data_IF_527463142952
#
_entry.id   IF_527463142952
#
_cell.length_a   1.000
_cell.length_b   1.000
_cell.length_c   1.000
_cell.angle_alpha   90.00
_cell.angle_beta   90.00
_cell.angle_gamma   90.00
#
_symmetry.space_group_name_H-M   'P 1'
#
loop_
_entity.id
_entity.type
_entity.pdbx_description
1 polymer ?
#
# COMPACT_ATOMS: atom_id res chain seq x y z
N UNK A 1 -14.28 10.78 -10.24
CA UNK A 1 -13.83 10.21 -9.41
C UNK A 1 -12.96 8.77 -9.77
N UNK A 2 -13.20 7.81 -10.97
CA UNK A 2 -12.53 6.74 -11.58
C UNK A 2 -11.34 6.90 -12.11
N UNK A 3 -11.94 7.56 -13.04
CA UNK A 3 -10.59 8.60 -13.82
C UNK A 3 -9.27 9.52 -12.85
N UNK A 4 -9.29 9.92 -11.91
CA UNK A 4 -8.54 10.47 -11.00
C UNK A 4 -7.89 9.07 -10.14
N UNK A 5 -8.75 8.24 -9.97
CA UNK A 5 -8.14 6.90 -9.46
C UNK A 5 -7.04 6.09 -9.81
N UNK A 6 -7.81 5.84 -11.28
CA UNK A 6 -6.94 5.23 -12.59
C UNK A 6 -5.56 6.03 -12.99
N UNK A 7 -5.58 7.29 -12.68
CA UNK A 7 -4.48 8.13 -13.35
C UNK A 7 -3.52 7.96 -12.28
N UNK A 8 -3.73 7.92 -11.02
CA UNK A 8 -2.94 8.15 -9.73
C UNK A 8 -2.22 6.58 -9.39
N UNK A 9 -3.30 5.69 -10.00
CA UNK A 9 -2.25 4.45 -10.00
C UNK A 9 -1.76 3.97 -11.30
N UNK A 10 -1.67 4.26 -12.06
CA UNK A 10 -0.67 4.65 -13.35
C UNK A 10 0.46 5.22 -12.97
N UNK A 11 0.59 6.53 -12.44
CA UNK A 11 1.61 6.89 -11.82
C UNK A 11 2.24 5.99 -10.70
N UNK A 12 1.63 5.26 -9.92
CA UNK A 12 2.06 4.58 -9.03
C UNK A 12 2.67 2.90 -9.34
N UNK A 13 2.10 2.44 -10.62
CA UNK A 13 2.79 1.28 -11.60
C UNK A 13 3.98 1.95 -11.90
N UNK A 14 4.31 3.33 -12.41
CA UNK A 14 4.97 3.17 -13.37
C UNK A 14 6.22 3.81 -12.54
N UNK A 15 6.23 4.38 -11.45
CA UNK A 15 7.25 4.85 -10.28
C UNK A 15 7.74 3.64 -9.95
N UNK A 16 7.15 2.45 -9.67
CA UNK A 16 7.65 1.46 -8.57
C UNK A 16 8.17 0.22 -9.38
N UNK A 17 7.52 0.66 -10.68
CA UNK A 17 8.38 -0.61 -12.19
C UNK A 17 7.84 -1.47 -11.93
N UNK A 18 6.57 -2.11 -10.86
CA UNK A 18 5.91 -3.07 -11.29
C UNK A 18 5.06 -3.82 -12.17
N UNK A 19 4.61 -4.90 -12.26
CA UNK A 19 3.84 -5.33 -13.49
C UNK A 19 2.16 -4.50 -13.49
N UNK A 20 1.82 -4.95 -15.22
CA UNK A 20 0.84 -3.80 -15.00
C UNK A 20 -0.33 -5.34 -14.14
N UNK A 21 -0.15 -6.30 -13.88
CA UNK A 21 -0.50 -7.53 -13.22
C UNK A 21 -1.36 -6.55 -12.04
N UNK A 22 -0.52 -5.66 -10.90
CA UNK A 22 -0.87 -5.13 -10.05
C UNK A 22 -1.50 -4.05 -9.92
N UNK A 23 -2.16 -3.94 -10.84
CA UNK A 23 -3.07 -2.79 -11.19
C UNK A 23 -4.37 -2.77 -9.93
N UNK A 24 -4.80 -3.49 -9.88
CA UNK A 24 -5.71 -3.44 -8.81
C UNK A 24 -5.49 -2.88 -7.55
N UNK A 25 -4.37 -3.37 -6.75
CA UNK A 25 -3.61 -2.81 -6.04
C UNK A 25 -3.26 -1.43 -5.95
N UNK A 26 -2.77 -0.98 -7.06
CA UNK A 26 -2.52 0.04 -7.10
C UNK A 26 -3.97 1.13 -6.86
N UNK A 27 -4.62 0.51 -8.07
CA UNK A 27 -6.14 1.52 -7.09
C UNK A 27 -6.61 1.38 -5.75
N UNK A 28 -6.76 0.05 -5.02
CA UNK A 28 -7.06 0.37 -4.20
C UNK A 28 -6.07 1.06 -2.89
N UNK A 29 -4.91 1.17 -3.19
CA UNK A 29 -3.44 2.09 -2.95
C UNK A 29 -4.03 3.85 -2.79
N UNK A 30 -4.36 3.73 -3.49
CA UNK A 30 -4.65 5.07 -4.75
C UNK A 30 -6.12 5.53 -4.01
N UNK A 31 -6.69 4.72 -3.86
CA UNK A 31 -8.39 5.17 -2.74
C UNK A 31 -7.92 5.65 -1.94
N UNK A 32 -7.19 4.75 -0.88
CA UNK A 32 -6.81 4.74 0.38
C UNK A 32 -5.66 6.31 0.45
N UNK A 33 -5.06 6.87 -0.20
CA UNK A 33 -4.64 7.61 0.09
C UNK A 33 -5.52 9.23 -0.47
N UNK A 34 -5.91 8.68 -1.19
CA UNK A 34 -6.92 9.53 -2.03
C UNK A 34 -8.09 10.11 -0.68
N UNK A 35 -8.72 9.52 0.05
CA UNK A 35 -9.22 9.93 1.20
C UNK A 35 -8.44 10.52 2.07
N UNK A 36 -7.45 10.48 2.23
CA UNK A 36 -6.40 11.00 3.57
C UNK A 36 -5.94 12.21 2.56
N UNK A 37 -6.23 12.87 1.65
CA UNK A 37 -5.38 14.01 1.09
C UNK A 37 -6.60 15.27 0.87
N UNK A 38 -6.20 16.31 1.51
CA UNK A 38 -7.03 17.40 1.62
C UNK A 38 -7.75 17.92 -0.08
N UNK A 39 -9.00 18.42 0.05
CA UNK A 39 -9.07 18.95 -1.09
C UNK A 39 -10.59 20.34 -1.03
N UNK A 40 -9.67 21.06 -1.63
CA UNK A 40 -10.28 22.60 -2.06
C UNK A 40 -11.48 22.60 -1.82
N UNK A 41 -12.69 21.12 -2.74
CA UNK A 41 -14.04 21.37 -2.83
C UNK A 41 -14.31 20.95 -1.75
N UNK A 42 -13.79 20.31 -0.61
CA UNK A 42 -14.65 20.42 0.97
C UNK A 42 -13.73 21.18 1.82
N UNK A 43 -13.53 22.40 1.56
CA UNK A 43 -12.71 23.26 2.70
C UNK A 43 -11.47 22.95 3.00
N UNK A 44 -11.14 22.19 2.68
CA UNK A 44 -9.56 21.70 2.96
C UNK A 44 -9.09 20.65 3.60
N UNK A 45 -10.66 19.87 3.83
CA UNK A 45 -10.98 18.81 4.72
C UNK A 45 -10.04 17.39 4.17
N UNK A 46 -10.20 16.59 4.23
CA UNK A 46 -10.15 15.31 4.06
C UNK A 46 -11.22 14.06 3.38
N UNK A 47 -11.15 13.49 2.63
CA UNK A 47 -12.70 12.42 2.88
C UNK A 47 -12.75 11.81 4.23
N UNK A 48 -11.56 11.72 5.05
CA UNK A 48 -11.39 10.76 5.99
C UNK A 48 -11.88 11.48 6.86
N UNK A 49 -11.87 12.59 7.39
CA UNK A 49 -12.33 13.39 7.95
C UNK A 49 -13.61 13.81 8.29
N UNK A 50 -14.20 13.87 7.45
CA UNK A 50 -15.28 13.89 7.36
C UNK A 50 -16.53 12.97 7.21
N UNK A 51 -15.81 11.75 7.15
CA UNK A 51 -16.55 10.17 7.36
C UNK A 51 -16.54 9.59 8.72
N UNK A 52 -15.42 10.34 9.81
CA UNK A 52 -14.85 9.66 10.71
C UNK A 52 -14.54 10.94 11.47
N UNK A 53 -14.62 12.03 11.13
CA UNK A 53 -14.86 13.10 12.40
C UNK A 53 -13.35 13.37 13.16
N UNK A 54 -12.53 12.38 12.33
CA UNK A 54 -10.98 12.57 13.10
C UNK A 54 -10.33 12.39 12.10
N UNK A 55 -8.85 13.81 12.56
CA UNK A 55 -7.82 13.43 11.81
C UNK A 55 -7.13 12.09 11.19
N UNK A 56 -6.88 11.57 9.61
CA UNK A 56 -6.60 11.04 9.31
C UNK A 56 -5.02 10.18 9.81
N UNK A 57 -4.40 9.37 10.45
CA UNK A 57 -3.23 8.92 10.85
C UNK A 57 -2.13 8.52 9.47
N UNK A 58 -1.49 10.07 9.40
CA UNK A 58 0.10 9.40 8.25
C UNK A 58 0.76 8.48 8.37
N UNK A 59 0.97 7.89 9.77
CA UNK A 59 2.28 7.24 9.81
C UNK A 59 2.57 5.89 9.26
N UNK A 60 1.35 5.89 8.84
CA UNK A 60 1.33 4.56 7.87
C UNK A 60 1.24 4.34 6.89
N UNK A 61 1.47 5.49 5.81
CA UNK A 61 1.55 5.76 4.52
C UNK A 61 3.04 5.32 4.25
N UNK A 62 2.89 4.54 2.79
CA UNK A 62 4.29 3.70 2.72
C UNK A 62 4.01 4.37 0.99
N UNK A 63 5.28 4.52 0.35
CA UNK A 63 5.34 4.43 -1.15
C UNK A 63 5.39 3.34 -1.86
N UNK A 64 4.18 3.21 -2.29
CA UNK A 64 3.90 1.94 -3.65
C UNK A 64 4.84 1.56 -4.01
N UNK A 65 5.23 -0.17 -3.71
CA UNK A 65 6.49 -0.69 -4.55
C UNK A 65 7.70 -0.64 -4.16
N UNK A 66 7.65 -0.15 -2.95
CA UNK A 66 9.24 -0.04 -1.75
C UNK A 66 9.12 -1.24 -1.18
N UNK A 67 10.78 -1.60 -0.98
CA UNK A 67 11.12 -2.51 -0.14
C UNK A 67 10.65 -2.71 1.01
N UNK A 68 10.28 -3.95 1.84
CA UNK A 68 9.75 -4.02 2.86
C UNK A 68 9.98 -5.44 3.39
N UNK A 69 10.60 -5.24 4.85
CA UNK A 69 11.08 -6.73 5.33
C UNK A 69 10.17 -7.47 6.04
N UNK A 70 9.16 -8.68 5.65
CA UNK A 70 8.43 -9.21 6.61
C UNK A 70 9.27 -10.23 7.17
N UNK A 71 8.70 -10.31 8.92
CA UNK A 71 9.39 -11.36 9.36
C UNK A 71 9.18 -12.62 9.27
N UNK A 72 10.01 -13.80 9.38
CA UNK A 72 9.71 -15.19 9.13
C UNK A 72 9.52 -15.69 10.21
N UNK A 73 8.45 -16.76 10.36
CA UNK A 73 7.52 -17.22 11.47
C UNK A 73 8.79 -17.83 11.73
N UNK A 74 8.74 -17.98 13.38
CA UNK A 74 9.98 -19.24 14.11
C UNK A 74 9.83 -20.74 13.69
N UNK A 75 8.77 -21.15 13.31
CA UNK A 75 7.85 -22.35 12.75
C UNK A 75 8.76 -22.65 11.52
N UNK A 76 9.40 -21.72 10.76
CA UNK A 76 9.83 -21.94 9.53
C UNK A 76 11.24 -21.70 9.27
N UNK A 77 11.82 -21.23 10.13
CA UNK A 77 13.57 -21.12 10.74
C UNK A 77 13.78 -22.41 11.39
N UNK A 78 15.01 -22.72 10.68
CA UNK A 78 16.10 -23.76 11.36
C UNK A 78 17.61 -22.11 12.19
N UNK A 79 18.18 -22.81 13.26
CA UNK A 79 19.36 -21.99 14.15
C UNK A 79 20.38 -21.68 12.40
N UNK A 80 19.97 -19.97 12.64
CA UNK A 80 21.01 -19.39 11.41
C UNK A 80 20.39 -19.01 10.22
N UNK A 81 19.00 -19.07 9.82
CA UNK A 81 18.33 -18.74 9.35
C UNK A 81 17.95 -17.15 8.94
N UNK A 82 17.95 -16.59 7.64
CA UNK A 82 17.02 -15.31 7.60
C UNK A 82 16.03 -15.32 8.15
N UNK A 83 16.05 -14.71 9.63
CA UNK A 83 15.12 -13.85 10.50
C UNK A 83 13.68 -13.04 9.47
N UNK A 84 13.91 -12.17 8.74
CA UNK A 84 13.14 -11.40 7.58
C UNK A 84 13.25 -11.65 6.32
N UNK A 85 12.68 -12.07 5.29
CA UNK A 85 12.41 -11.84 3.64
C UNK A 85 11.93 -10.52 3.31
N UNK A 86 12.67 -10.39 2.11
CA UNK A 86 12.52 -9.07 1.22
C UNK A 86 11.21 -9.25 0.74
N UNK A 87 10.37 -8.51 0.59
CA UNK A 87 9.38 -7.95 -0.46
C UNK A 87 9.21 -6.94 -0.82
N UNK A 88 8.10 -6.67 -1.57
CA UNK A 88 7.78 -5.09 -2.29
C UNK A 88 6.04 -5.00 -1.41
N UNK A 89 5.98 -3.67 -1.05
CA UNK A 89 4.69 -3.04 -0.46
C UNK A 89 4.21 -2.88 -1.62
N UNK A 90 2.80 -3.43 -1.69
CA UNK A 90 1.74 -3.26 -2.83
C UNK A 90 0.15 -2.83 -2.12
N UNK A 91 0.34 -2.37 -0.85
CA UNK A 91 -0.76 -1.39 -0.25
C UNK A 91 -1.31 -1.60 0.81
N UNK A 92 -2.77 -1.46 1.07
CA UNK A 92 -3.29 -1.39 2.42
C UNK A 92 -4.22 -2.93 2.19
N UNK A 93 -4.09 -3.09 4.07
CA UNK A 93 -5.60 -4.06 4.35
C UNK A 93 -5.81 -3.41 5.84
N UNK A 94 -7.35 -3.94 6.35
CA UNK A 94 -7.32 -4.00 7.41
C UNK A 94 -6.58 -4.42 8.83
N UNK A 95 -5.59 -5.55 7.97
CA UNK A 95 -4.91 -6.02 9.14
C UNK A 95 -3.55 -5.94 9.17
N UNK A 96 -3.06 -4.65 8.36
CA UNK A 96 -1.83 -4.62 8.05
C UNK A 96 -1.58 -3.76 6.58
N UNK A 97 -0.54 -4.50 6.12
CA UNK A 97 0.18 -4.36 4.71
C UNK A 97 0.03 -5.12 3.57
N UNK A 98 -0.37 -4.75 2.44
CA UNK A 98 -0.18 -5.97 1.71
C UNK A 98 1.04 -5.61 0.87
N UNK A 99 1.70 -7.18 0.96
CA UNK A 99 3.61 -7.41 0.71
C UNK A 99 3.46 -8.21 -0.50
N UNK A 100 4.05 -8.71 -1.53
CA UNK A 100 4.69 -9.10 -2.75
C UNK A 100 5.83 -9.36 -2.86
N UNK A 101 5.96 -11.03 -2.93
CA UNK A 101 7.00 -11.61 -3.19
C UNK A 101 7.29 -11.48 -3.92
N UNK A 102 8.79 -10.86 -4.42
CA UNK A 102 9.38 -10.82 -6.12
C UNK A 102 9.63 -12.35 -6.54
N UNK A 103 9.82 -13.28 -5.70
CA UNK A 103 10.53 -14.37 -6.74
C UNK A 103 9.28 -15.46 -6.90
N UNK A 104 8.11 -15.58 -5.97
CA UNK A 104 6.97 -16.30 -5.77
C UNK A 104 5.47 -15.73 -6.42
N UNK A 105 5.87 -14.45 -6.34
CA UNK A 105 4.56 -13.28 -6.74
C UNK A 105 3.51 -13.23 -5.65
N UNK A 106 3.77 -14.24 -5.10
CA UNK A 106 2.58 -14.23 -3.79
C UNK A 106 2.50 -13.31 -2.89
N UNK A 107 1.09 -12.63 -2.65
CA UNK A 107 0.67 -11.76 -2.01
C UNK A 107 0.37 -12.07 -0.35
N UNK A 108 1.28 -11.51 0.01
CA UNK A 108 0.56 -11.89 2.11
C UNK A 108 0.08 -10.03 2.60
N UNK A 109 -0.58 -10.83 3.68
CA UNK A 109 -1.44 -9.26 4.69
C UNK A 109 -0.39 -9.26 5.96
#
# INVERSE_FOLDING_TARGET
MNRTLFDKAHAMLYDSKLPKSCWGYAIQAAAFLHNKIPSTSINDCTPYELKYSTKPDLSKIRIFGCDVYVKVVDTQRRKLDPKSKKMIFIGYSSMGYRVRDHVTRRVTV
#
